data_IF_850894439627
#
_entry.id   IF_850894439627
#
_cell.length_a   1.000
_cell.length_b   1.000
_cell.length_c   1.000
_cell.angle_alpha   90.00
_cell.angle_beta   90.00
_cell.angle_gamma   90.00
#
_symmetry.space_group_name_H-M   'P 1'
#
loop_
_entity.id
_entity.type
_entity.pdbx_description
1 polymer ?
#
# COMPACT_ATOMS: atom_id res chain seq x y z
N UNK A 1 -1.94 17.74 -21.37
CA UNK A 1 -1.36 18.66 -20.67
C UNK A 1 -1.85 18.59 -19.28
N UNK A 2 -1.30 18.30 -18.02
CA UNK A 2 -0.21 18.06 -17.77
C UNK A 2 -0.21 17.35 -16.02
N UNK A 3 -0.86 16.16 -16.07
CA UNK A 3 -1.22 15.59 -15.15
C UNK A 3 0.40 15.51 -13.96
N UNK A 4 1.33 14.99 -15.46
CA UNK A 4 2.56 15.39 -15.11
C UNK A 4 3.20 16.19 -13.99
N UNK A 5 2.70 17.59 -14.50
CA UNK A 5 3.58 18.88 -14.17
C UNK A 5 2.34 19.25 -13.05
N UNK A 6 1.58 18.71 -12.86
CA UNK A 6 0.52 18.71 -11.17
C UNK A 6 1.18 18.32 -10.21
N UNK A 7 1.57 16.88 -10.73
CA UNK A 7 2.21 16.28 -9.58
C UNK A 7 3.54 16.85 -9.22
N UNK A 8 4.02 17.47 -10.24
CA UNK A 8 5.64 18.24 -10.14
C UNK A 8 5.56 19.36 -9.67
N UNK A 9 4.62 20.05 -10.04
CA UNK A 9 4.08 21.51 -9.00
C UNK A 9 3.93 20.89 -7.16
N UNK A 10 3.09 19.47 -7.31
CA UNK A 10 2.78 19.46 -5.79
C UNK A 10 4.30 19.04 -5.08
N UNK A 11 5.01 18.18 -6.16
CA UNK A 11 6.63 18.26 -5.70
C UNK A 11 7.25 19.49 -5.67
N UNK A 12 7.47 20.68 -6.09
CA UNK A 12 8.06 21.74 -6.19
C UNK A 12 7.68 22.46 -5.01
N UNK A 13 6.46 22.33 -4.17
CA UNK A 13 5.95 23.33 -3.18
C UNK A 13 5.84 22.54 -2.03
N UNK A 14 6.73 21.40 -1.72
CA UNK A 14 6.65 20.52 -0.47
C UNK A 14 8.07 20.20 -0.47
N UNK A 15 8.97 20.29 0.58
CA UNK A 15 10.19 20.20 0.89
C UNK A 15 11.08 19.19 0.00
N UNK A 16 12.75 19.07 0.29
CA UNK A 16 13.20 18.57 -0.42
C UNK A 16 13.15 16.89 -0.48
N UNK A 17 13.58 15.92 -0.96
CA UNK A 17 13.01 14.68 -1.34
C UNK A 17 13.04 14.24 -0.02
N UNK A 18 14.47 14.25 0.83
CA UNK A 18 14.34 13.81 2.56
C UNK A 18 13.41 14.10 3.08
N UNK A 19 12.79 15.38 3.24
CA UNK A 19 11.62 15.50 4.10
C UNK A 19 10.24 15.20 3.84
N UNK A 20 10.22 14.62 2.19
CA UNK A 20 8.99 13.96 2.28
C UNK A 20 8.99 12.45 2.62
N UNK A 21 10.22 12.29 2.47
CA UNK A 21 10.41 10.72 3.11
C UNK A 21 10.46 11.00 4.51
N UNK A 22 11.08 11.45 5.32
CA UNK A 22 11.07 11.70 6.85
C UNK A 22 9.25 11.61 7.36
N UNK A 23 8.86 12.90 6.55
CA UNK A 23 7.12 13.15 6.50
C UNK A 23 6.59 11.44 6.59
N UNK A 24 6.68 10.92 5.73
CA UNK A 24 6.39 9.50 5.23
C UNK A 24 6.50 8.46 6.34
N UNK A 25 7.48 8.82 6.84
CA UNK A 25 7.94 7.95 8.01
C UNK A 25 6.98 7.60 8.93
N UNK A 26 7.35 9.18 10.10
CA UNK A 26 6.59 9.69 10.33
C UNK A 26 4.63 9.06 10.58
N UNK A 27 4.32 9.74 9.36
CA UNK A 27 2.74 9.09 9.58
C UNK A 27 2.49 7.84 8.96
N UNK A 28 3.75 6.65 8.35
CA UNK A 28 3.30 5.24 8.78
C UNK A 28 3.32 4.88 10.25
N UNK A 29 4.46 5.55 10.94
CA UNK A 29 4.29 5.26 12.60
C UNK A 29 3.51 5.43 13.17
N UNK A 30 2.84 6.86 13.10
CA UNK A 30 1.43 6.92 13.88
C UNK A 30 0.07 5.84 12.97
N UNK A 31 0.47 5.89 11.92
CA UNK A 31 -1.07 4.65 11.59
C UNK A 31 -0.65 2.99 12.11
N UNK A 32 0.49 2.77 12.23
CA UNK A 32 1.17 1.48 12.83
C UNK A 32 1.15 1.71 14.06
N UNK A 33 1.43 2.33 14.86
CA UNK A 33 0.82 2.56 16.38
C UNK A 33 -0.26 2.45 16.69
N UNK A 34 -1.48 3.52 16.16
CA UNK A 34 -2.85 3.14 16.48
C UNK A 34 -3.40 2.00 15.96
N UNK A 35 -3.12 1.26 14.74
CA UNK A 35 -3.10 0.17 14.67
C UNK A 35 -2.97 -0.96 15.27
N UNK A 36 -2.22 -1.16 16.02
CA UNK A 36 -1.24 -2.01 16.68
C UNK A 36 -1.62 -1.64 17.84
N UNK A 37 -2.35 -0.84 18.32
CA UNK A 37 -3.41 -0.45 19.74
C UNK A 37 -3.77 -1.65 20.55
N UNK A 38 -3.49 -1.87 21.74
CA UNK A 38 -4.16 -2.97 22.10
C UNK A 38 -5.32 -2.76 22.83
N UNK A 39 -5.71 -1.42 23.14
CA UNK A 39 -6.75 -0.88 23.73
C UNK A 39 -7.90 -0.64 22.56
N UNK A 40 -7.51 -0.61 21.28
CA UNK A 40 -7.93 -0.44 19.77
C UNK A 40 -7.90 1.25 19.94
N UNK A 41 -8.05 1.60 18.58
CA UNK A 41 -8.28 2.53 17.51
C UNK A 41 -9.59 2.65 16.52
N UNK A 42 -9.52 4.39 16.52
CA UNK A 42 -10.80 4.56 15.46
C UNK A 42 -9.94 5.39 14.02
N UNK A 43 -10.73 5.02 13.06
CA UNK A 43 -10.35 5.92 12.11
C UNK A 43 -10.10 7.21 12.35
N UNK A 44 -11.08 8.22 13.03
CA UNK A 44 -11.63 9.29 13.80
C UNK A 44 -10.39 9.89 14.87
N UNK A 45 -9.78 8.81 15.41
CA UNK A 45 -8.42 8.72 16.26
C UNK A 45 -7.10 9.01 15.41
N UNK A 46 -7.21 8.09 14.53
CA UNK A 46 -6.26 8.07 13.47
C UNK A 46 -6.18 9.40 12.83
N UNK A 47 -6.74 9.83 11.90
CA UNK A 47 -7.32 11.30 11.58
C UNK A 47 -6.50 11.80 12.34
N UNK A 48 -7.40 12.51 14.04
CA UNK A 48 -6.67 13.45 14.28
C UNK A 48 -5.09 13.29 14.72
N UNK A 49 -4.63 12.29 14.69
CA UNK A 49 -3.12 12.26 15.19
C UNK A 49 -2.41 12.84 13.69
N UNK A 50 -2.96 12.68 12.56
CA UNK A 50 -2.33 12.99 11.55
C UNK A 50 -2.63 14.84 11.22
N UNK A 51 -4.34 14.91 11.39
CA UNK A 51 -4.26 16.38 11.59
C UNK A 51 -3.38 16.97 12.58
N UNK A 52 -3.39 16.77 13.47
CA UNK A 52 -2.58 17.06 14.87
C UNK A 52 -0.92 17.41 14.40
N UNK A 53 -0.34 16.63 12.69
CA UNK A 53 1.09 16.64 12.43
C UNK A 53 1.18 17.41 11.47
N UNK A 54 -0.17 17.63 10.36
CA UNK A 54 -0.03 18.05 8.75
C UNK A 54 -0.71 19.53 9.13
N UNK A 55 -1.68 20.14 9.92
CA UNK A 55 -2.61 20.78 10.29
C UNK A 55 -3.99 20.19 9.26
N UNK A 56 -3.75 21.29 8.26
CA UNK A 56 -5.36 21.54 7.24
C UNK A 56 -5.14 20.31 5.92
N UNK A 57 -6.17 19.62 5.99
CA UNK A 57 -6.13 18.39 4.97
C UNK A 57 -6.54 18.76 3.57
N UNK A 58 -5.89 19.46 2.52
CA UNK A 58 -5.82 19.71 1.66
C UNK A 58 -5.63 18.47 0.59
N UNK A 59 -6.31 18.95 -0.40
CA UNK A 59 -6.73 17.31 -1.85
C UNK A 59 -5.67 16.37 -1.52
N UNK A 60 -4.59 17.59 -1.87
CA UNK A 60 -2.89 16.69 -1.68
C UNK A 60 -2.61 15.67 -0.50
N UNK A 61 -2.80 16.57 0.52
CA UNK A 61 -2.66 15.86 1.50
C UNK A 61 -3.91 14.73 1.86
N UNK A 62 -4.58 14.45 1.78
CA UNK A 62 -5.69 13.61 1.72
C UNK A 62 -5.12 12.09 0.95
N UNK A 63 -4.63 12.47 -0.61
CA UNK A 63 -4.13 11.63 -1.48
C UNK A 63 -3.00 11.01 -0.76
N UNK A 64 -2.59 12.01 0.01
CA UNK A 64 -0.55 11.15 0.26
C UNK A 64 -1.33 10.38 1.49
N UNK A 65 -2.07 10.98 2.39
CA UNK A 65 -2.42 9.93 3.54
C UNK A 65 -2.70 8.89 3.12
N UNK A 66 -4.04 8.66 1.92
CA UNK A 66 -4.57 7.67 1.80
C UNK A 66 -3.96 6.30 1.31
N UNK A 67 -2.58 6.90 0.44
CA UNK A 67 -1.44 6.16 -0.02
C UNK A 67 -0.64 5.49 0.95
N UNK A 68 -0.34 5.89 1.96
CA UNK A 68 0.46 5.85 3.21
C UNK A 68 -0.40 4.54 3.82
N UNK A 69 -1.98 5.09 4.33
CA UNK A 69 -2.38 4.27 4.93
C UNK A 69 -2.62 2.96 4.39
N UNK A 70 -2.61 2.93 3.34
CA UNK A 70 -2.85 1.91 2.15
C UNK A 70 -1.60 0.75 2.45
N UNK A 71 -0.56 1.42 1.87
CA UNK A 71 0.77 1.15 2.21
C UNK A 71 1.12 0.57 3.65
N UNK A 72 0.69 1.11 4.28
CA UNK A 72 0.90 0.76 5.54
C UNK A 72 -0.05 -0.52 6.21
N UNK A 73 -0.89 -0.44 5.79
CA UNK A 73 -1.70 -2.10 6.05
C UNK A 73 -1.17 -2.84 5.64
N UNK A 74 -0.76 -2.59 4.15
CA UNK A 74 -0.25 -4.20 3.16
C UNK A 74 0.99 -4.27 3.57
N UNK A 75 1.96 -3.44 4.77
CA UNK A 75 3.07 -3.97 5.32
C UNK A 75 2.93 -4.75 6.43
N UNK A 76 1.86 -4.00 7.23
CA UNK A 76 1.41 -5.33 8.44
C UNK A 76 0.83 -6.72 8.00
N UNK A 77 0.33 -6.46 7.03
CA UNK A 77 -0.06 -7.84 6.55
C UNK A 77 0.55 -8.66 6.10
N UNK A 78 1.28 -7.97 4.87
CA UNK A 78 2.53 -8.70 4.49
C UNK A 78 3.57 -9.30 6.24
N UNK A 79 3.71 -8.78 7.26
CA UNK A 79 4.78 -9.13 8.22
C UNK A 79 3.72 -10.26 8.87
N UNK A 80 2.49 -10.07 8.80
CA UNK A 80 1.53 -11.18 9.63
C UNK A 80 1.88 -12.50 8.75
N UNK A 81 1.74 -12.17 7.31
CA UNK A 81 1.57 -13.54 6.99
C UNK A 81 3.28 -13.89 7.06
N UNK A 82 4.30 -13.11 7.06
CA UNK A 82 5.20 -13.94 6.62
C UNK A 82 5.72 -14.90 7.98
N UNK A 83 5.28 -14.41 9.37
CA UNK A 83 5.20 -15.01 10.27
C UNK A 83 4.15 -16.32 10.74
N UNK A 84 3.31 -16.15 9.94
CA UNK A 84 2.22 -17.25 9.76
C UNK A 84 3.03 -18.34 8.85
N UNK A 85 3.23 -17.88 8.02
CA UNK A 85 4.06 -18.89 7.00
C UNK A 85 5.06 -19.52 7.40
N UNK A 86 6.19 -19.05 8.55
CA UNK A 86 7.12 -19.48 9.23
C UNK A 86 6.64 -20.29 10.06
N UNK A 87 5.41 -20.25 11.07
CA UNK A 87 4.57 -21.14 11.93
C UNK A 87 4.52 -22.12 11.31
N UNK A 88 3.83 -22.27 10.31
CA UNK A 88 3.14 -23.54 9.19
C UNK A 88 4.38 -23.98 8.30
N UNK A 89 5.53 -23.82 8.11
CA UNK A 89 6.49 -24.67 7.98
C UNK A 89 7.24 -25.40 8.85
N UNK A 90 7.42 -24.62 10.08
CA UNK A 90 7.76 -25.23 11.18
C UNK A 90 6.66 -26.57 11.54
N UNK A 91 5.55 -26.37 11.71
CA UNK A 91 4.03 -27.47 11.85
C UNK A 91 4.04 -28.52 10.71
N UNK A 92 4.91 -28.19 9.50
CA UNK A 92 4.73 -29.28 8.62
C UNK A 92 3.70 -29.02 7.13
N UNK A 93 2.74 -27.89 7.65
CA UNK A 93 2.05 -27.42 6.82
C UNK A 93 2.24 -27.16 5.36
N UNK A 94 1.72 -26.63 4.41
CA UNK A 94 1.56 -25.69 3.46
C UNK A 94 1.41 -24.29 3.86
N UNK A 95 2.50 -23.24 2.63
CA UNK A 95 2.42 -22.55 3.07
C UNK A 95 1.08 -21.46 2.36
N UNK A 96 0.98 -20.57 2.60
CA UNK A 96 -0.82 -19.55 2.89
C UNK A 96 -0.17 -19.47 0.97
N UNK A 97 -0.96 -19.55 0.25
CA UNK A 97 -1.23 -19.14 -0.95
C UNK A 97 -2.28 -17.84 -1.03
N UNK A 98 -1.94 -16.49 -2.01
CA UNK A 98 -2.45 -15.09 -2.21
C UNK A 98 -3.00 -14.81 -3.15
N UNK A 99 -4.48 -14.24 -3.57
CA UNK A 99 -4.71 -13.45 -4.46
C UNK A 99 -4.98 -12.14 -3.84
N UNK A 100 -5.12 -11.17 -5.27
CA UNK A 100 -5.25 -10.09 -5.52
C UNK A 100 -6.50 -9.42 -5.41
N UNK A 101 -7.22 -8.87 -4.32
CA UNK A 101 -8.91 -8.59 -4.41
C UNK A 101 -8.80 -7.18 -4.34
N UNK A 102 -10.48 -6.53 -4.35
CA UNK A 102 -10.43 -4.89 -4.50
C UNK A 102 -11.25 -4.97 -5.19
N UNK A 103 -12.05 -3.51 -5.46
CA UNK A 103 -13.30 -3.26 -6.37
C UNK A 103 -13.42 -3.53 -7.78
N UNK A 104 -13.51 -3.55 -8.54
CA UNK A 104 -14.13 -3.97 -9.98
C UNK A 104 -14.93 -2.81 -10.59
N UNK A 105 -14.89 -1.81 -10.59
CA UNK A 105 -15.42 -0.27 -11.34
C UNK A 105 -15.00 0.37 -12.09
N UNK A 106 -15.18 1.33 -12.13
CA UNK A 106 -14.81 2.54 -13.77
C UNK A 106 -13.26 2.52 -13.43
N UNK A 107 -12.94 2.76 -11.84
CA UNK A 107 -11.28 3.57 -10.85
C UNK A 107 -10.49 2.41 -10.79
N UNK A 108 -10.88 1.40 -11.46
CA UNK A 108 -9.87 0.30 -11.10
C UNK A 108 -9.38 0.04 -12.39
N UNK A 109 -8.01 -0.07 -12.04
CA UNK A 109 -7.15 0.33 -13.05
C UNK A 109 -7.03 -1.15 -13.72
N UNK A 110 -6.47 -0.78 -15.52
CA UNK A 110 -5.84 -2.30 -15.89
C UNK A 110 -5.00 -3.06 -15.29
N UNK A 111 -4.06 -2.45 -14.56
CA UNK A 111 -2.99 -3.05 -13.55
C UNK A 111 -3.32 -3.72 -12.55
N UNK A 112 -4.58 -3.31 -11.81
CA UNK A 112 -4.90 -4.10 -10.58
C UNK A 112 -5.76 -5.14 -11.45
N UNK A 113 -6.50 -5.41 -12.78
CA UNK A 113 -7.29 -6.00 -13.11
C UNK A 113 -6.28 -6.98 -13.36
N UNK A 114 -5.20 -7.05 -14.13
CA UNK A 114 -3.96 -8.02 -14.45
C UNK A 114 -3.31 -8.82 -13.54
N UNK A 115 -3.08 -8.05 -12.47
CA UNK A 115 -2.94 -8.61 -11.31
C UNK A 115 -4.15 -9.44 -10.16
N UNK A 116 -5.01 -8.79 -10.34
CA UNK A 116 -6.34 -9.93 -10.03
C UNK A 116 -6.33 -10.81 -11.10
N UNK A 117 -6.08 -11.13 -12.31
CA UNK A 117 -6.30 -12.00 -13.11
C UNK A 117 -5.02 -13.16 -12.89
N UNK A 118 -3.89 -12.62 -12.89
CA UNK A 118 -2.68 -13.60 -12.46
C UNK A 118 -2.57 -14.01 -11.58
N UNK A 119 -3.23 -14.18 -10.80
CA UNK A 119 -3.28 -14.41 -9.09
C UNK A 119 -4.67 -15.32 -8.33
N UNK A 120 -5.44 -14.84 -9.28
CA UNK A 120 -7.12 -15.77 -9.06
C UNK A 120 -7.17 -17.07 -8.62
N UNK A 121 -5.96 -17.87 -8.72
CA UNK A 121 -5.26 -19.09 -8.43
C UNK A 121 -4.66 -19.28 -7.30
N UNK A 122 -4.16 -18.08 -6.19
CA UNK A 122 -3.44 -18.20 -5.67
C UNK A 122 -1.91 -18.46 -5.86
N UNK A 123 -1.38 -17.43 -5.71
CA UNK A 123 0.11 -17.52 -5.50
C UNK A 123 1.41 -17.54 -4.31
N UNK A 124 2.70 -17.74 -4.46
CA UNK A 124 3.04 -16.84 -2.79
C UNK A 124 2.95 -15.84 -2.73
N UNK A 125 3.53 -15.35 -1.60
CA UNK A 125 3.69 -13.91 -1.10
C UNK A 125 5.03 -13.85 -1.91
N UNK A 126 5.97 -14.13 -2.56
CA UNK A 126 7.03 -13.86 -3.30
C UNK A 126 6.71 -13.46 -4.51
N UNK A 127 5.57 -14.30 -5.08
CA UNK A 127 5.06 -14.27 -6.36
C UNK A 127 4.22 -13.49 -6.52
N UNK A 128 3.33 -13.34 -5.79
CA UNK A 128 2.45 -12.10 -5.36
C UNK A 128 3.22 -10.87 -6.00
N UNK A 129 4.62 -10.57 -4.77
CA UNK A 129 5.16 -9.33 -5.15
C UNK A 129 5.97 -9.09 -6.48
N UNK A 130 6.13 -10.08 -7.08
CA UNK A 130 6.48 -10.66 -8.55
C UNK A 130 5.88 -9.65 -9.78
N UNK A 131 4.81 -10.47 -9.63
CA UNK A 131 3.44 -10.07 -10.13
C UNK A 131 3.18 -8.31 -10.37
N UNK A 132 2.92 -7.99 -8.83
CA UNK A 132 2.70 -6.35 -8.71
C UNK A 132 3.54 -5.62 -9.54
N UNK A 133 4.95 -5.81 -9.27
CA UNK A 133 5.92 -5.54 -9.74
C UNK A 133 5.95 -5.43 -11.59
N UNK A 134 6.15 -6.18 -11.83
CA UNK A 134 5.44 -6.63 -13.19
C UNK A 134 4.51 -5.90 -14.10
N UNK A 135 3.46 -6.01 -13.29
CA UNK A 135 2.27 -5.24 -14.23
C UNK A 135 1.88 -3.40 -13.38
N UNK A 136 2.93 -3.10 -12.67
CA UNK A 136 3.34 -2.03 -12.06
C UNK A 136 3.97 -1.20 -13.06
N UNK A 137 4.98 -2.20 -13.58
CA UNK A 137 6.28 -1.75 -14.75
C UNK A 137 5.66 -1.32 -16.35
N UNK A 138 4.62 -3.01 -16.80
CA UNK A 138 4.09 -2.96 -18.21
C UNK A 138 2.75 -1.98 -17.82
N UNK A 139 2.13 -1.18 -17.01
CA UNK A 139 1.30 -0.39 -16.56
C UNK A 139 1.65 1.20 -17.01
N UNK A 140 2.77 1.45 -16.92
CA UNK A 140 3.92 2.95 -16.54
C UNK A 140 4.33 3.15 -15.50
N UNK A 141 3.71 2.52 -14.73
CA UNK A 141 3.63 3.05 -13.20
C UNK A 141 5.39 2.53 -12.31
N UNK A 142 6.06 1.81 -13.49
CA UNK A 142 7.64 1.81 -12.81
C UNK A 142 8.10 3.14 -11.80
N UNK A 143 7.99 4.31 -12.21
CA UNK A 143 9.00 5.19 -11.66
C UNK A 143 7.91 5.59 -10.22
N UNK A 144 6.57 4.85 -10.11
CA UNK A 144 6.14 4.99 -8.68
C UNK A 144 6.33 3.82 -7.94
N UNK A 145 6.48 2.50 -8.41
CA UNK A 145 6.45 1.09 -7.75
C UNK A 145 7.71 1.55 -6.89
N UNK A 146 7.97 0.65 -5.74
CA UNK A 146 9.48 0.58 -4.65
C UNK A 146 9.23 -0.57 -4.23
N UNK A 147 10.08 -1.27 -4.37
CA UNK A 147 10.33 -2.44 -3.35
C UNK A 147 9.99 -2.34 -1.80
N UNK A 148 10.14 -1.15 -1.32
CA UNK A 148 9.81 -0.44 0.29
C UNK A 148 8.33 -0.35 -0.18
N UNK A 149 7.17 -0.55 -1.11
CA UNK A 149 6.26 -1.07 -1.25
C UNK A 149 5.41 -2.16 -1.97
N UNK A 150 5.83 -3.02 -1.96
CA UNK A 150 5.69 -4.44 -3.30
C UNK A 150 4.70 -4.44 -3.31
N UNK A 151 3.39 -4.27 -2.47
CA UNK A 151 1.86 -4.26 -2.87
C UNK A 151 1.57 -2.81 -3.52
N UNK A 152 2.40 -1.84 -3.47
CA UNK A 152 1.34 -0.39 -4.17
C UNK A 152 1.81 -0.53 -5.34
N UNK A 153 0.38 -0.70 -6.50
CA UNK A 153 1.56 -0.84 -8.11
C UNK A 153 1.53 0.86 -8.31
N UNK A 154 0.48 1.29 -7.77
CA UNK A 154 0.26 3.10 -8.66
C UNK A 154 -0.76 3.58 -7.63
N UNK A 155 -0.82 4.81 -7.78
CA UNK A 155 -1.13 6.02 -6.87
C UNK A 155 -2.42 6.09 -6.74
N UNK A 156 -3.10 5.81 -5.54
CA UNK A 156 -4.42 5.52 -5.04
C UNK A 156 -5.20 4.19 -5.32
N UNK A 157 -4.24 3.03 -5.73
CA UNK A 157 -4.53 2.30 -5.44
C UNK A 157 -5.27 1.62 -4.25
N UNK A 158 -6.69 0.90 -4.45
CA UNK A 158 -7.69 0.42 -3.71
C UNK A 158 -7.68 -1.24 -3.47
N UNK A 159 -6.66 -1.97 -4.01
CA UNK A 159 -6.57 -3.68 -3.90
C UNK A 159 -5.71 -3.55 -2.91
N UNK A 160 -5.88 -5.27 -2.06
CA UNK A 160 -4.88 -5.46 -1.23
C UNK A 160 -4.39 -7.09 -1.26
N UNK A 161 -4.23 -7.92 -1.04
CA UNK A 161 -4.16 -9.34 -1.12
C UNK A 161 -4.96 -10.06 -0.20
N UNK A 162 -5.01 -11.20 0.07
CA UNK A 162 -5.93 -12.26 1.09
C UNK A 162 -5.21 -13.74 0.62
N UNK A 163 -5.37 -14.18 1.88
CA UNK A 163 -5.17 -15.87 1.42
C UNK A 163 -6.43 -16.07 0.36
N UNK A 164 -5.61 -16.95 -0.57
CA UNK A 164 -6.59 -18.36 -1.46
C UNK A 164 -6.82 -19.23 -0.88
N UNK A 165 -8.12 -19.60 -0.36
CA UNK A 165 -9.00 -20.42 -0.12
C UNK A 165 -8.73 -21.88 -1.08
#
# INVERSE_FOLDING_TARGET
ENETYILRKIISNYPLKSELEDFRTELMLIIRRELTNPEGTTLERIRRKIEEKVGEFTENISTLIRNIFHETINEIRETYFQEENKRRQEEGEEELKFKWIGPDDYRTTEVCRRIKERTRNGVTLEELKRVVREEAIRGGFGWFYSELRPFTPHPNCRHTFIPAV
#
